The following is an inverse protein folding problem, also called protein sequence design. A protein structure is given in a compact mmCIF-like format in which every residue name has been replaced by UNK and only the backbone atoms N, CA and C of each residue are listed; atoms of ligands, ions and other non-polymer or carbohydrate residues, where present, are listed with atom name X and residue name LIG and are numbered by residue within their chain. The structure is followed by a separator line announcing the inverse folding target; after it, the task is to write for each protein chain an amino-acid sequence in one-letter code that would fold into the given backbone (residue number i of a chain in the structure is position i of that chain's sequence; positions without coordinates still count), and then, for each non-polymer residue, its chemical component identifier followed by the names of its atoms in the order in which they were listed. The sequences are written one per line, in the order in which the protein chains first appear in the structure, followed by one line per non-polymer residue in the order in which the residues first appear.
data_IF_601173891916
#
_entry.id   IF_601173891916
#
_cell.length_a   1.000
_cell.length_b   1.000
_cell.length_c   1.000
_cell.angle_alpha   90.00
_cell.angle_beta   90.00
_cell.angle_gamma   90.00
#
_symmetry.space_group_name_H-M   'P 1'
#
loop_
_entity.id
_entity.type
_entity.pdbx_description
1 polymer ?
#
# COMPACT_ATOMS: atom_id res chain seq x y z
N UNK A 1 -0.83 4.37 -17.77
CA UNK A 1 -1.94 4.13 -16.59
C UNK A 1 -1.31 4.88 -15.43
N UNK A 2 -2.80 5.29 -14.86
CA UNK A 2 -1.83 6.37 -14.05
C UNK A 2 -1.73 5.21 -12.59
N UNK A 3 -0.44 4.41 -11.72
CA UNK A 3 -0.42 3.83 -11.04
C UNK A 3 -0.75 5.10 -9.66
N UNK A 4 -1.87 4.74 -8.96
CA UNK A 4 -2.43 5.50 -7.59
C UNK A 4 -1.28 5.48 -6.82
N UNK A 5 -1.00 6.43 -6.26
CA UNK A 5 0.37 6.72 -5.35
C UNK A 5 -0.21 5.81 -3.85
N UNK A 6 -1.13 5.63 -3.77
CA UNK A 6 -1.47 4.49 -3.02
C UNK A 6 -0.76 2.76 -3.17
N UNK A 7 -0.93 2.61 -4.33
CA UNK A 7 -0.57 1.37 -4.89
C UNK A 7 1.25 1.05 -4.87
N UNK A 8 1.47 2.51 -5.32
CA UNK A 8 2.88 2.65 -4.82
C UNK A 8 3.70 2.45 -2.60
N UNK A 9 3.06 2.97 -2.45
CA UNK A 9 3.72 3.16 -1.64
C UNK A 9 2.72 1.94 -0.69
N UNK A 10 2.20 0.91 -0.73
CA UNK A 10 2.03 -0.21 -0.27
C UNK A 10 2.92 -1.13 -0.87
N UNK A 11 3.33 -1.07 -2.12
CA UNK A 11 4.45 -1.99 -2.62
C UNK A 11 5.79 -1.19 -1.81
N UNK A 12 6.14 -0.46 -1.57
CA UNK A 12 7.42 0.03 -0.85
C UNK A 12 6.99 -0.46 0.60
N UNK A 13 6.14 -0.10 1.33
CA UNK A 13 5.65 -0.92 2.72
C UNK A 13 5.88 -1.89 2.74
N UNK A 14 5.72 -3.27 1.77
CA UNK A 14 5.57 -4.58 1.66
C UNK A 14 7.13 -4.78 1.64
N UNK A 15 8.03 -4.04 0.46
CA UNK A 15 9.21 -3.88 0.74
C UNK A 15 10.08 -3.47 2.26
N UNK A 16 9.65 -2.96 3.04
CA UNK A 16 10.54 -2.44 4.01
C UNK A 16 9.86 -3.69 5.03
N UNK A 17 9.18 -4.38 4.86
CA UNK A 17 8.58 -5.51 5.97
C UNK A 17 9.50 -6.97 5.81
N UNK A 18 9.94 -6.44 4.31
CA UNK A 18 11.29 -8.11 3.92
C UNK A 18 10.54 -8.70 3.00
N UNK A 19 9.34 -8.21 1.90
CA UNK A 19 8.49 -8.81 0.98
C UNK A 19 9.53 -8.71 -0.29
N UNK A 20 9.55 -9.63 -0.96
CA UNK A 20 10.71 -9.49 -2.26
C UNK A 20 9.54 -8.47 -2.82
N UNK A 21 10.31 -7.64 -3.54
CA UNK A 21 10.22 -6.96 -4.77
C UNK A 21 9.04 -7.30 -5.37
N UNK A 22 9.28 -8.44 -6.40
CA UNK A 22 8.17 -9.05 -7.47
C UNK A 22 6.86 -9.57 -6.71
N UNK A 23 6.60 -9.75 -5.49
CA UNK A 23 5.70 -10.29 -4.71
C UNK A 23 5.05 -9.01 -4.37
N UNK A 24 5.70 -7.78 -4.05
CA UNK A 24 5.19 -6.45 -3.36
C UNK A 24 4.70 -5.79 -4.31
N UNK A 25 4.92 -6.26 -5.95
CA UNK A 25 4.20 -5.20 -6.78
C UNK A 25 3.00 -5.92 -7.86
N UNK A 26 3.46 -7.17 -7.35
CA UNK A 26 2.01 -7.82 -7.50
C UNK A 26 0.86 -7.95 -6.73
N UNK A 27 1.09 -8.00 -5.64
CA UNK A 27 0.05 -7.61 -4.32
C UNK A 27 -0.16 -6.13 -4.56
N UNK A 28 0.43 -4.76 -4.92
CA UNK A 28 -0.10 -4.15 -5.17
C UNK A 28 -0.66 -3.52 -6.41
N UNK A 29 -0.77 -4.53 -7.21
CA UNK A 29 -1.07 -4.23 -8.29
C UNK A 29 -2.77 -5.35 -8.70
N UNK A 30 -2.47 -6.48 -7.57
CA UNK A 30 -4.01 -7.23 -7.23
C UNK A 30 -5.26 -6.52 -6.20
N UNK A 31 -4.90 -5.74 -5.46
CA UNK A 31 -5.57 -4.70 -4.58
C UNK A 31 -5.82 -3.55 -5.49
N UNK A 32 -7.32 -3.37 -5.54
CA UNK A 32 -8.10 -2.17 -5.59
C UNK A 32 -7.88 -0.92 -4.53
N UNK A 33 -8.01 0.17 -5.07
CA UNK A 33 -7.85 1.23 -4.05
C UNK A 33 -8.62 1.09 -2.46
N UNK A 34 -9.92 0.77 -3.40
CA UNK A 34 -10.70 0.42 -1.84
C UNK A 34 -10.42 -0.74 -0.83
N UNK A 35 -9.78 -1.76 -1.41
CA UNK A 35 -9.25 -3.14 -0.64
C UNK A 35 -7.85 -2.28 0.15
N UNK A 36 -7.11 -1.51 -0.41
CA UNK A 36 -5.95 -1.14 0.14
C UNK A 36 -6.57 0.49 1.17
N UNK A 37 -7.43 0.66 0.96
CA UNK A 37 -8.21 1.59 2.30
C UNK A 37 -8.69 0.25 3.45
N UNK A 38 -9.23 -0.08 3.10
CA UNK A 38 -9.99 -1.30 4.24
C UNK A 38 -8.51 -1.87 4.83
N UNK A 39 -7.74 -2.30 4.62
CA UNK A 39 -6.39 -2.58 4.95
C UNK A 39 -5.91 -1.72 6.07
N UNK A 40 -6.37 -0.49 6.11
CA UNK A 40 -5.54 0.56 6.89
C UNK A 40 -6.28 0.98 7.58
N UNK A 41 -7.78 0.33 7.90
CA UNK A 41 -8.65 -0.36 9.27
C UNK A 41 -8.18 -1.09 9.91
N UNK A 42 -7.35 -2.12 9.17
CA UNK A 42 -7.41 -3.09 9.96
C UNK A 42 -5.65 -3.84 10.76
N UNK A 43 -4.87 -3.03 9.97
CA UNK A 43 -3.66 -2.80 10.07
C UNK A 43 -2.41 -1.55 10.28
N UNK A 44 -2.94 -1.21 11.66
CA UNK A 44 -2.28 0.18 12.18
C UNK A 44 -1.10 0.72 11.53
N UNK A 45 0.01 0.04 11.15
CA UNK A 45 1.12 0.39 10.79
C UNK A 45 0.98 0.60 8.92
N UNK A 46 0.24 0.23 8.09
CA UNK A 46 0.14 0.40 7.10
C UNK A 46 -1.26 1.80 7.17
N UNK A 47 -2.01 1.83 8.03
CA UNK A 47 -2.79 3.17 8.38
C UNK A 47 -2.18 4.07 8.72
N UNK A 48 -1.07 4.22 9.46
CA UNK A 48 -0.13 5.48 9.73
C UNK A 48 0.31 5.42 8.08
N UNK A 49 0.78 5.14 7.46
CA UNK A 49 1.34 5.18 6.01
C UNK A 49 0.24 5.76 4.84
N UNK A 50 -0.90 5.30 5.19
CA UNK A 50 -2.00 6.18 4.47
C UNK A 50 -2.59 7.04 4.81
N UNK A 51 -2.42 7.52 6.13
CA UNK A 51 -2.89 8.81 6.88
C UNK A 51 -1.94 9.57 6.60
N UNK A 52 -0.99 9.65 6.31
CA UNK A 52 0.32 10.42 5.85
C UNK A 52 0.72 10.63 4.23
N UNK A 53 -0.15 9.39 3.66
CA UNK A 53 -0.66 9.84 1.94
C UNK A 53 -1.67 11.01 1.80
N UNK A 54 -2.43 10.89 2.96
CA UNK A 54 -3.71 11.94 2.70
C UNK A 54 -3.84 12.87 3.30
N UNK A 55 -2.90 13.51 4.02
CA UNK A 55 -2.74 15.14 4.93
C UNK A 55 -1.37 15.65 3.68
N UNK A 56 -1.76 16.74 3.64
CA UNK A 56 -1.32 17.71 3.07
C UNK A 56 -0.47 18.09 3.72
#
# INVERSE_FOLDING_TARGET
MKCNKLQQSYQEHLVKAGVSRQKAEQAARTLSLQELQLISEIWEDWGNVVARASGN
#
